data_IF_761098178747
#
_entry.id   IF_761098178747
#
_cell.length_a   1.000
_cell.length_b   1.000
_cell.length_c   1.000
_cell.angle_alpha   90.00
_cell.angle_beta   90.00
_cell.angle_gamma   90.00
#
_symmetry.space_group_name_H-M   'P 1'
#
loop_
_entity.id
_entity.type
_entity.pdbx_description
1 polymer ?
#
# COMPACT_ATOMS: atom_id res chain seq x y z
N UNK A 1 -20.48 -6.18 11.47
CA UNK A 1 -20.45 -6.51 9.71
C UNK A 1 -19.47 -5.68 9.00
N UNK A 2 -18.54 -5.05 9.52
CA UNK A 2 -17.71 -3.64 9.25
C UNK A 2 -16.15 -4.19 8.94
N UNK A 3 -15.88 -5.07 10.15
CA UNK A 3 -14.83 -5.53 9.97
C UNK A 3 -14.53 -6.20 8.98
N UNK A 4 -14.90 -7.57 8.22
CA UNK A 4 -14.43 -8.14 6.96
C UNK A 4 -14.41 -7.29 5.94
N UNK A 5 -14.93 -6.57 5.75
CA UNK A 5 -14.98 -5.40 4.54
C UNK A 5 -13.77 -4.77 4.55
N UNK A 6 -13.35 -3.88 5.64
CA UNK A 6 -11.89 -3.27 6.09
C UNK A 6 -10.75 -4.03 5.72
N UNK A 7 -10.95 -6.14 6.14
CA UNK A 7 -9.83 -6.78 5.96
C UNK A 7 -9.86 -7.37 4.15
N UNK A 8 -11.42 -7.05 3.43
CA UNK A 8 -11.23 -7.44 2.52
C UNK A 8 -10.29 -6.63 1.38
N UNK A 9 -10.54 -4.93 1.40
CA UNK A 9 -10.13 -4.18 0.47
C UNK A 9 -8.44 -4.19 1.02
N UNK A 10 -7.96 -4.14 1.89
CA UNK A 10 -6.89 -4.33 2.65
C UNK A 10 -5.93 -5.59 1.78
N UNK A 11 -7.07 -7.00 1.59
CA UNK A 11 -6.71 -7.98 0.81
C UNK A 11 -6.21 -7.94 -0.84
N UNK A 12 -7.37 -7.02 -1.16
CA UNK A 12 -6.99 -6.77 -2.53
C UNK A 12 -5.94 -5.56 -2.95
N UNK A 13 -5.26 -5.07 -2.09
CA UNK A 13 -4.03 -4.03 -1.89
C UNK A 13 -3.10 -4.82 -1.96
N UNK A 14 -2.81 -5.89 -1.15
CA UNK A 14 -2.11 -6.72 -0.79
C UNK A 14 -1.93 -8.19 -2.19
N UNK A 15 -3.26 -8.58 -2.38
CA UNK A 15 -3.06 -9.54 -3.50
C UNK A 15 -2.17 -8.30 -5.11
N UNK A 16 -2.61 -7.09 -5.28
CA UNK A 16 -2.18 -6.05 -6.01
C UNK A 16 -0.53 -5.82 -6.09
N UNK A 17 0.08 -5.79 -4.84
CA UNK A 17 0.88 -5.79 -4.82
C UNK A 17 1.87 -7.18 -4.57
N UNK A 18 1.89 -8.19 -4.09
CA UNK A 18 2.10 -10.06 -4.92
C UNK A 18 2.08 -10.08 -6.56
N UNK A 19 1.05 -9.41 -6.93
CA UNK A 19 1.13 -9.44 -8.26
C UNK A 19 2.07 -8.55 -9.04
N UNK A 20 2.07 -7.38 -8.79
CA UNK A 20 2.98 -6.53 -9.46
C UNK A 20 4.58 -6.80 -8.79
N UNK A 21 4.40 -7.64 -7.83
CA UNK A 21 6.35 -8.32 -7.69
C UNK A 21 6.24 -9.67 -8.45
N UNK A 22 5.38 -10.35 -8.40
CA UNK A 22 5.22 -11.19 -9.39
C UNK A 22 5.70 -10.85 -11.38
N UNK A 23 4.93 -9.71 -11.59
CA UNK A 23 5.50 -9.70 -13.00
C UNK A 23 7.40 -8.54 -13.20
N UNK A 24 7.47 -8.73 -12.20
CA UNK A 24 9.13 -8.31 -12.23
C UNK A 24 8.82 -6.92 -12.80
N UNK A 25 9.94 -6.48 -13.73
CA UNK A 25 10.19 -5.40 -14.54
C UNK A 25 8.45 -4.53 -14.79
N UNK A 26 7.97 -5.28 -15.59
CA UNK A 26 6.42 -5.05 -15.95
C UNK A 26 5.71 -4.90 -14.85
N UNK A 27 5.54 -5.38 -13.73
CA UNK A 27 5.18 -5.24 -12.88
C UNK A 27 5.24 -3.37 -12.11
N UNK A 28 6.06 -3.10 -12.28
CA UNK A 28 6.43 -1.59 -11.67
C UNK A 28 5.25 -0.65 -11.48
N UNK A 29 4.60 -0.22 -12.65
CA UNK A 29 3.26 0.82 -12.77
C UNK A 29 2.54 0.50 -11.55
N UNK A 30 2.61 -1.36 -11.54
CA UNK A 30 1.34 -2.06 -10.82
C UNK A 30 2.03 -1.98 -9.37
N UNK A 31 3.24 -1.85 -9.09
CA UNK A 31 3.28 -1.96 -7.50
C UNK A 31 3.58 -0.09 -6.91
N UNK A 32 3.77 0.73 -7.91
CA UNK A 32 3.55 2.09 -7.79
C UNK A 32 2.70 2.90 -7.45
N UNK A 33 1.41 2.21 -8.28
CA UNK A 33 -0.03 2.75 -8.03
C UNK A 33 -0.88 1.75 -6.55
N UNK A 34 -0.49 0.70 -6.41
CA UNK A 34 -0.87 0.14 -5.47
C UNK A 34 0.07 0.80 -3.72
N UNK A 35 0.88 0.91 -3.89
CA UNK A 35 1.71 1.72 -2.70
C UNK A 35 1.51 2.48 -2.63
N UNK A 36 0.83 3.73 -4.30
CA UNK A 36 0.48 5.35 -3.77
C UNK A 36 -0.95 5.05 -2.87
N UNK A 37 -1.91 3.87 -3.38
CA UNK A 37 -3.38 3.72 -2.77
C UNK A 37 -2.97 3.57 -1.23
N UNK A 38 -2.52 2.64 -0.71
CA UNK A 38 -1.58 2.54 0.78
C UNK A 38 -0.78 3.83 1.05
N UNK A 39 -0.34 4.22 0.72
CA UNK A 39 0.31 5.88 1.01
C UNK A 39 -0.84 6.95 1.88
N UNK A 40 -1.69 7.16 0.57
CA UNK A 40 -2.93 8.16 0.68
C UNK A 40 -3.61 7.55 1.68
N UNK A 41 -4.77 6.68 1.44
CA UNK A 41 -4.79 5.71 2.84
C UNK A 41 -4.17 6.01 3.96
N UNK A 42 -3.07 5.29 3.93
CA UNK A 42 -2.75 5.55 5.61
C UNK A 42 -2.41 7.14 6.21
N UNK A 43 -2.14 7.95 5.16
CA UNK A 43 -2.04 9.08 5.72
C UNK A 43 -3.46 10.11 5.72
N UNK A 44 -4.73 9.41 5.25
CA UNK A 44 -6.21 10.39 5.57
C UNK A 44 -6.69 9.01 7.02
N UNK A 45 -5.90 7.82 7.10
CA UNK A 45 -6.85 7.37 7.88
C UNK A 45 -5.65 7.76 9.61
N UNK A 46 -4.82 8.46 9.31
CA UNK A 46 -3.74 8.69 9.78
C UNK A 46 -4.37 9.83 10.98
N UNK A 47 -4.91 10.79 10.17
CA UNK A 47 -5.49 12.26 10.20
C UNK A 47 -6.89 12.08 10.75
N UNK A 48 -7.70 10.81 10.47
CA UNK A 48 -8.73 10.87 10.69
C UNK A 48 -9.12 9.88 12.06
N UNK A 49 -8.69 8.57 11.79
CA UNK A 49 -8.84 7.69 12.92
C UNK A 49 -7.63 7.14 13.88
N UNK A 50 -6.63 7.62 13.50
CA UNK A 50 -5.20 8.07 14.96
C UNK A 50 -3.87 7.51 14.43
N UNK A 51 -3.09 8.00 14.91
CA UNK A 51 -1.57 7.93 14.49
C UNK A 51 -0.93 6.54 14.48
N UNK A 52 -1.36 5.59 15.01
CA UNK A 52 -0.85 4.44 14.89
C UNK A 52 -0.86 3.59 13.52
N UNK A 53 -1.88 4.54 12.09
CA UNK A 53 -1.78 3.80 10.85
C UNK A 53 -0.75 4.55 9.98
N UNK A 54 -0.28 6.06 10.71
CA UNK A 54 0.80 6.34 9.84
C UNK A 54 2.04 5.33 9.96
N UNK A 55 2.32 4.87 11.11
CA UNK A 55 3.53 4.36 11.64
C UNK A 55 3.23 2.63 10.93
N UNK A 56 2.08 2.13 10.74
CA UNK A 56 1.68 0.91 10.46
C UNK A 56 1.75 0.41 8.76
N UNK A 57 0.90 1.49 8.27
CA UNK A 57 0.34 1.90 6.25
C UNK A 57 1.03 2.93 6.01
N UNK A 58 1.53 4.09 6.76
CA UNK A 58 1.86 5.29 5.59
C UNK A 58 3.48 5.13 5.62
N UNK A 59 4.14 4.73 6.63
CA UNK A 59 5.27 4.82 6.53
C UNK A 59 5.73 3.39 5.28
N UNK A 60 5.34 2.01 6.08
CA UNK A 60 5.73 1.15 4.67
C UNK A 60 5.55 1.38 3.35
N UNK A 61 4.84 1.89 2.97
CA UNK A 61 4.11 1.99 2.22
C UNK A 61 4.86 3.06 0.72
N UNK A 62 5.49 4.24 1.76
CA UNK A 62 6.28 5.57 1.16
C UNK A 62 7.64 4.87 1.46
N UNK A 63 8.47 3.87 2.29
CA UNK A 63 9.49 2.93 1.60
C UNK A 63 9.58 2.02 0.66
N UNK A 64 8.33 1.32 0.65
CA UNK A 64 8.26 0.62 -0.96
C UNK A 64 8.28 1.37 -2.01
N UNK A 65 7.66 2.82 -1.77
CA UNK A 65 7.51 3.60 -3.50
C UNK A 65 9.19 4.12 -3.32
N UNK A 66 10.04 4.43 -2.14
CA UNK A 66 11.19 4.68 -2.55
C UNK A 66 12.48 3.32 -3.17
N UNK A 67 11.95 2.18 -2.45
CA UNK A 67 13.08 1.34 -2.94
C UNK A 67 12.50 0.65 -4.03
N UNK A 68 11.15 0.79 -4.97
CA UNK A 68 10.69 0.41 -6.02
C UNK A 68 11.67 1.32 -7.03
N UNK A 69 11.57 3.00 -6.66
CA UNK A 69 12.46 3.79 -7.45
C UNK A 69 13.92 3.69 -7.37
N UNK A 70 14.54 3.27 -6.29
CA UNK A 70 15.66 3.09 -6.62
C UNK A 70 16.20 1.56 -6.84
N UNK A 71 15.41 0.73 -7.18
CA UNK A 71 15.68 -0.17 -7.57
C UNK A 71 15.41 -0.51 -9.27
N UNK A 72 14.90 0.52 -10.03
CA UNK A 72 14.79 0.96 -11.22
C UNK A 72 16.64 1.03 -11.52
#
# INVERSE_FOLDING_TARGET
MLAANQGLYNGFLAAGLLWGVWLGPAGEGVKLFFLGCVLVAGLYGAATVGRRILWVQAVPALLGIALVLLAR
#
